data_IF_863738380147
#
_entry.id   IF_863738380147
#
_cell.length_a   1.000
_cell.length_b   1.000
_cell.length_c   1.000
_cell.angle_alpha   90.00
_cell.angle_beta   90.00
_cell.angle_gamma   90.00
#
_symmetry.space_group_name_H-M   'P 1'
#
loop_
_entity.id
_entity.type
_entity.pdbx_description
1 polymer ?
#
# COMPACT_ATOMS: atom_id res chain seq x y z
N UNK A 1 -5.35 -12.68 9.19
CA UNK A 1 -5.77 -10.79 9.19
C UNK A 1 -5.90 -10.17 10.45
N UNK A 2 -4.62 -9.33 10.65
CA UNK A 2 -5.51 -8.05 12.05
C UNK A 2 -4.95 -6.84 11.05
N UNK A 3 -5.97 -6.29 11.27
CA UNK A 3 -6.78 -5.33 10.75
C UNK A 3 -7.10 -3.91 11.44
N UNK A 4 -6.94 -2.78 11.18
CA UNK A 4 -7.34 -1.02 12.55
C UNK A 4 -8.75 -1.34 12.00
N UNK A 5 -9.58 -1.80 12.49
CA UNK A 5 -11.35 -1.45 12.25
C UNK A 5 -11.86 0.10 12.30
N UNK A 6 -11.04 1.15 12.92
CA UNK A 6 -11.34 2.40 12.81
C UNK A 6 -10.94 3.00 11.60
N UNK A 7 -10.02 2.72 10.36
CA UNK A 7 -9.65 2.73 9.65
C UNK A 7 -10.27 1.93 7.86
N UNK A 8 -11.06 3.15 7.10
CA UNK A 8 -11.70 2.83 5.95
C UNK A 8 -10.84 1.74 5.06
N UNK A 9 -9.56 2.77 5.04
CA UNK A 9 -8.39 2.05 4.06
C UNK A 9 -8.57 0.25 4.44
N UNK A 10 -7.85 0.62 6.00
CA UNK A 10 -7.10 -1.11 6.48
C UNK A 10 -8.49 -2.03 6.01
N UNK A 11 -9.87 -1.71 6.69
CA UNK A 11 -10.84 -2.33 6.29
C UNK A 11 -10.90 -2.79 4.66
N UNK A 12 -11.08 -2.15 4.06
CA UNK A 12 -11.07 -1.88 2.63
C UNK A 12 -10.23 -3.27 1.96
N UNK A 13 -8.82 -3.19 2.56
CA UNK A 13 -7.20 -3.89 1.91
C UNK A 13 -7.62 -5.35 2.70
N UNK A 14 -8.22 -5.39 3.87
CA UNK A 14 -8.11 -6.93 4.29
C UNK A 14 -9.69 -7.69 3.72
N UNK A 15 -10.72 -6.74 3.24
CA UNK A 15 -11.61 -7.79 2.85
C UNK A 15 -10.82 -8.24 0.42
N UNK A 16 -10.49 -6.81 0.35
CA UNK A 16 -9.78 -7.35 -0.84
C UNK A 16 -9.05 -8.60 -0.90
N UNK A 17 -7.87 -8.43 0.20
CA UNK A 17 -6.84 -9.65 0.53
C UNK A 17 -7.68 -10.78 0.89
N UNK A 18 -8.42 -10.95 1.37
CA UNK A 18 -9.20 -12.21 2.40
C UNK A 18 -9.64 -12.73 0.87
N UNK A 19 -10.63 -12.33 0.26
CA UNK A 19 -11.35 -12.40 -1.09
C UNK A 19 -10.12 -12.96 -2.06
N UNK A 20 -9.30 -12.33 -2.47
CA UNK A 20 -8.29 -13.08 -3.52
C UNK A 20 -7.85 -13.98 -2.76
N UNK A 21 -7.58 -13.93 -1.72
CA UNK A 21 -6.66 -15.31 -1.19
C UNK A 21 -7.99 -16.60 -1.11
N UNK A 22 -8.54 -16.40 -0.26
CA UNK A 22 -9.73 -17.80 -0.97
C UNK A 22 -9.73 -17.87 -2.15
N UNK A 23 -10.04 -17.17 -2.84
CA UNK A 23 -9.95 -17.22 -4.61
C UNK A 23 -8.87 -18.13 -5.14
N UNK A 24 -7.86 -17.93 -4.43
CA UNK A 24 -6.54 -18.36 -4.93
C UNK A 24 -6.48 -19.62 -4.17
N UNK A 25 -6.45 -19.94 -3.15
CA UNK A 25 -6.50 -21.23 -2.49
C UNK A 25 -7.82 -21.95 -2.83
N UNK A 26 -8.87 -21.62 -2.81
CA UNK A 26 -9.84 -22.26 -3.41
C UNK A 26 -10.61 -23.20 -1.95
N UNK A 27 -10.29 -22.57 -0.65
CA UNK A 27 -10.14 -23.06 0.60
C UNK A 27 -11.03 -22.04 1.57
N UNK A 28 -12.05 -21.64 1.77
CA UNK A 28 -13.08 -20.53 2.46
C UNK A 28 -12.20 -20.48 4.52
N UNK A 29 -11.44 -22.01 4.88
CA UNK A 29 -10.36 -21.84 5.83
C UNK A 29 -9.00 -21.72 5.76
N UNK A 30 -8.40 -20.93 4.66
CA UNK A 30 -7.22 -20.05 4.57
C UNK A 30 -6.93 -18.94 5.53
N UNK A 31 -8.47 -18.24 5.91
CA UNK A 31 -8.13 -17.57 6.72
C UNK A 31 -8.50 -17.86 8.25
N UNK A 32 -7.05 -18.23 9.01
CA UNK A 32 -7.99 -18.87 10.25
C UNK A 32 -7.95 -18.09 10.98
N UNK A 33 -7.72 -16.65 11.06
CA UNK A 33 -7.95 -15.56 12.43
C UNK A 33 -7.68 -14.24 11.19
N UNK A 34 -9.40 -13.52 12.14
CA UNK A 34 -9.09 -12.11 11.80
C UNK A 34 -9.68 -11.27 13.08
N UNK A 35 -8.43 -11.26 13.70
CA UNK A 35 -8.27 -10.07 14.64
C UNK A 35 -8.72 -8.43 14.25
N UNK A 36 -8.98 -7.43 15.33
CA UNK A 36 -9.18 -6.36 15.01
C UNK A 36 -8.33 -5.45 15.80
N UNK A 37 -8.05 -4.28 16.00
CA UNK A 37 -7.59 -3.58 16.61
C UNK A 37 -8.10 -1.82 16.47
N UNK A 38 -7.73 -0.86 17.26
CA UNK A 38 -8.35 0.38 16.75
C UNK A 38 -7.06 1.42 16.62
N UNK A 39 -7.40 2.53 16.01
CA UNK A 39 -6.71 3.57 15.62
C UNK A 39 -5.79 3.81 17.27
N UNK A 40 -4.28 3.93 17.81
CA UNK A 40 -4.28 4.69 18.53
C UNK A 40 -3.58 3.50 20.08
N UNK A 41 -3.87 2.61 19.42
CA UNK A 41 -4.01 0.91 20.63
C UNK A 41 -2.53 0.87 20.18
N UNK A 42 -2.29 0.64 21.53
CA UNK A 42 -0.40 0.33 21.85
C UNK A 42 0.06 -1.50 22.24
N UNK A 43 -0.58 -1.94 22.90
CA UNK A 43 -0.60 -3.43 23.39
C UNK A 43 -1.41 -4.44 22.53
N UNK A 44 -1.03 -5.13 21.79
CA UNK A 44 -1.02 -6.24 21.22
C UNK A 44 -1.53 -7.38 21.41
N UNK A 45 -1.05 -7.47 22.69
CA UNK A 45 -0.40 -8.91 23.62
C UNK A 45 -1.71 -9.99 23.75
N UNK A 46 -2.90 -9.66 23.71
CA UNK A 46 -3.81 -10.05 23.69
C UNK A 46 -4.76 -10.97 22.05
N UNK A 47 -4.47 -9.73 21.54
CA UNK A 47 -4.93 -10.11 19.48
C UNK A 47 -3.54 -11.06 19.29
N UNK A 48 -2.22 -11.09 19.42
CA UNK A 48 -0.84 -11.74 19.04
C UNK A 48 -0.62 -13.35 20.36
N UNK A 49 -1.24 -13.21 20.95
CA UNK A 49 -1.37 -14.73 21.96
C UNK A 49 -2.70 -15.73 21.48
N UNK A 50 -3.61 -14.68 21.10
CA UNK A 50 -4.79 -16.15 19.96
C UNK A 50 -3.59 -15.98 18.27
N UNK A 51 -3.56 -15.47 17.98
CA UNK A 51 -2.94 -15.83 16.61
C UNK A 51 -1.81 -16.78 16.67
N UNK A 52 -0.54 -16.51 18.29
CA UNK A 52 0.20 -17.49 17.95
C UNK A 52 -0.50 -18.68 18.07
N UNK A 53 -1.55 -19.01 19.31
CA UNK A 53 -2.40 -20.38 19.21
C UNK A 53 -2.65 -20.84 17.92
N UNK A 54 -3.18 -20.27 16.68
CA UNK A 54 -3.27 -20.56 15.39
C UNK A 54 -2.43 -20.82 14.11
N UNK A 55 -1.15 -20.32 14.89
CA UNK A 55 0.34 -21.21 14.22
C UNK A 55 -0.07 -20.79 12.54
N UNK A 56 -0.21 -19.46 12.12
CA UNK A 56 -0.49 -19.32 11.03
C UNK A 56 0.96 -19.19 9.91
N UNK A 57 0.77 -19.40 8.87
CA UNK A 57 2.14 -19.26 8.02
C UNK A 57 2.11 -18.07 7.67
N UNK A 58 1.66 -16.73 7.37
CA UNK A 58 1.76 -15.76 7.34
C UNK A 58 0.60 -14.73 7.85
N UNK A 59 1.18 -13.49 8.06
CA UNK A 59 -0.16 -12.53 8.59
C UNK A 59 -0.08 -11.11 8.01
N UNK A 60 -1.60 -11.04 7.43
CA UNK A 60 -1.75 -9.89 6.40
C UNK A 60 -2.19 -8.65 7.70
N UNK A 61 -1.38 -7.76 7.78
CA UNK A 61 -1.72 -6.30 8.67
C UNK A 61 -2.21 -5.77 8.17
N UNK A 62 -3.10 -5.08 7.61
CA UNK A 62 -3.33 -3.53 6.78
C UNK A 62 -3.73 -2.72 8.03
N UNK A 63 -2.96 -1.55 8.28
CA UNK A 63 -3.17 -0.43 9.24
C UNK A 63 -2.15 0.44 8.81
N UNK A 64 -2.18 1.46 9.90
CA UNK A 64 -1.25 2.40 9.58
C UNK A 64 0.07 2.46 10.23
N UNK A 65 0.89 3.16 10.00
CA UNK A 65 2.57 2.53 9.80
C UNK A 65 2.78 2.47 11.37
N UNK A 66 2.53 3.28 12.46
CA UNK A 66 2.80 3.18 13.99
C UNK A 66 2.38 2.09 14.95
N UNK A 67 1.08 1.59 14.37
CA UNK A 67 0.70 0.46 15.35
C UNK A 67 1.00 -0.31 14.53
N UNK A 68 1.14 -0.55 13.26
CA UNK A 68 1.64 -1.78 12.22
C UNK A 68 3.04 -2.36 13.09
N UNK A 69 3.84 -0.98 12.85
CA UNK A 69 4.87 -1.48 13.77
C UNK A 69 5.09 -1.92 15.06
N UNK A 70 4.63 -1.33 15.64
CA UNK A 70 4.44 -1.87 17.25
C UNK A 70 3.84 -3.06 17.46
N UNK A 71 3.08 -3.90 16.03
CA UNK A 71 2.08 -4.78 16.24
C UNK A 71 3.64 -6.04 15.88
N UNK A 72 4.05 -5.73 15.00
CA UNK A 72 5.27 -6.33 14.41
C UNK A 72 6.07 -6.96 15.26
N UNK A 73 6.21 -5.67 16.22
CA UNK A 73 7.60 -5.77 17.04
C UNK A 73 7.34 -6.78 18.65
N UNK A 74 5.51 -6.19 18.74
CA UNK A 74 5.47 -7.20 19.70
C UNK A 74 5.37 -8.41 19.31
N UNK A 75 5.03 -9.13 17.99
CA UNK A 75 4.51 -10.32 17.69
C UNK A 75 6.06 -11.09 17.82
N UNK A 76 7.17 -10.62 17.24
CA UNK A 76 8.71 -11.22 16.91
C UNK A 76 8.94 -11.41 19.13
N UNK A 77 8.83 -10.28 19.75
CA UNK A 77 8.71 -10.87 21.30
C UNK A 77 8.28 -11.86 21.55
N UNK A 78 7.12 -12.32 21.23
CA UNK A 78 6.07 -13.62 21.66
C UNK A 78 6.52 -14.58 21.11
N UNK A 79 7.88 -14.39 19.99
CA UNK A 79 8.67 -15.63 19.44
C UNK A 79 7.23 -16.16 18.09
N UNK A 80 6.73 -15.22 17.29
CA UNK A 80 5.30 -15.20 15.87
C UNK A 80 7.14 -15.20 14.98
N UNK A 81 7.25 -15.94 14.53
CA UNK A 81 7.97 -15.78 13.26
C UNK A 81 7.36 -16.00 11.76
N UNK A 82 6.32 -15.75 11.84
CA UNK A 82 5.29 -16.31 10.55
C UNK A 82 5.69 -14.79 10.03
N UNK A 83 5.87 -14.63 9.11
CA UNK A 83 6.18 -13.14 7.53
C UNK A 83 4.68 -12.15 7.52
N UNK A 84 5.21 -11.13 8.23
CA UNK A 84 3.96 -10.18 7.74
C UNK A 84 3.95 -9.38 6.78
N UNK A 85 3.15 -9.13 6.44
CA UNK A 85 2.61 -8.24 4.79
C UNK A 85 1.68 -6.93 5.30
N UNK A 86 1.88 -6.08 4.68
CA UNK A 86 0.74 -4.89 4.74
C UNK A 86 0.30 -3.96 3.50
N UNK A 87 -0.02 -2.60 3.66
CA UNK A 87 0.12 -2.06 2.21
C UNK A 87 1.57 -0.65 2.66
N UNK A 88 1.07 0.03 1.80
CA UNK A 88 1.50 1.10 1.33
C UNK A 88 1.32 2.19 2.54
N UNK A 89 0.65 2.24 3.47
CA UNK A 89 1.08 2.85 4.68
C UNK A 89 2.22 2.59 5.57
N UNK A 90 2.56 1.48 5.45
CA UNK A 90 4.08 1.34 5.82
C UNK A 90 5.13 2.01 5.50
N UNK A 91 5.61 2.19 4.15
CA UNK A 91 6.67 2.79 3.46
C UNK A 91 6.39 4.09 4.20
N UNK A 92 7.20 4.27 5.53
CA UNK A 92 7.75 5.70 6.17
C UNK A 92 8.98 5.11 7.20
N UNK A 93 9.48 6.06 7.25
CA UNK A 93 11.16 6.17 7.88
C UNK A 93 9.98 5.74 9.63
N UNK A 94 8.99 6.37 10.10
CA UNK A 94 8.71 6.39 11.21
C UNK A 94 8.50 4.51 11.40
N UNK A 95 7.77 3.94 10.26
CA UNK A 95 7.59 2.24 10.60
C UNK A 95 9.12 1.72 10.66
N UNK A 96 10.16 2.51 10.43
CA UNK A 96 11.53 1.60 10.59
C UNK A 96 11.71 1.83 11.25
N UNK A 97 11.80 3.24 12.37
CA UNK A 97 12.18 3.99 13.59
C UNK A 97 11.56 3.09 14.65
N UNK A 98 10.56 2.93 14.57
CA UNK A 98 9.75 2.47 15.40
C UNK A 98 9.71 0.65 15.49
N UNK A 99 9.87 -0.29 14.26
CA UNK A 99 9.84 -1.20 14.26
C UNK A 99 11.09 -1.90 14.91
N UNK A 100 12.39 -0.93 14.23
CA UNK A 100 13.54 -1.20 14.38
C UNK A 100 13.27 -2.80 13.71
N UNK A 101 14.68 -3.91 14.19
CA UNK A 101 15.34 -4.41 13.77
C UNK A 101 13.94 -5.75 13.40
N UNK A 102 12.90 -5.34 14.17
CA UNK A 102 11.45 -6.87 14.17
C UNK A 102 10.94 -6.72 13.12
N UNK A 103 10.76 -5.62 12.51
CA UNK A 103 10.75 -5.46 11.08
C UNK A 103 11.48 -5.67 9.55
N UNK A 104 12.49 -6.12 9.70
CA UNK A 104 13.28 -6.65 9.20
C UNK A 104 12.53 -7.98 8.45
N UNK A 105 12.26 -7.96 6.62
CA UNK A 105 11.80 -9.20 6.25
C UNK A 105 10.27 -9.13 5.48
N UNK A 106 10.29 -8.08 6.69
CA UNK A 106 7.69 -7.68 6.10
C UNK A 106 8.16 -7.35 4.63
N UNK A 107 7.12 -7.89 4.23
CA UNK A 107 6.87 -7.02 2.58
C UNK A 107 5.29 -6.63 2.86
N UNK A 108 5.31 -5.06 1.85
CA UNK A 108 4.30 -4.36 1.67
C UNK A 108 3.92 -4.40 0.32
N UNK A 109 3.17 -4.16 -0.68
CA UNK A 109 2.52 -3.56 -1.54
C UNK A 109 2.34 -2.09 -1.31
N UNK A 110 3.02 -1.63 -2.66
CA UNK A 110 2.75 -0.35 -2.63
C UNK A 110 2.49 0.19 -4.39
N UNK A 111 2.50 1.48 -4.54
CA UNK A 111 2.27 1.97 -6.10
C UNK A 111 3.42 2.37 -6.79
N UNK A 112 4.22 2.39 -6.14
CA UNK A 112 5.83 2.97 -6.97
C UNK A 112 6.93 2.61 -6.06
N UNK A 113 7.89 2.52 -7.10
CA UNK A 113 9.13 1.93 -6.79
C UNK A 113 10.08 2.86 -7.99
N UNK A 114 10.98 3.76 -7.30
CA UNK A 114 11.73 4.41 -8.46
C UNK A 114 12.69 3.75 -9.15
N UNK A 115 13.28 2.36 -8.81
CA UNK A 115 14.40 1.56 -9.98
C UNK A 115 13.47 1.06 -11.16
N UNK A 116 11.98 1.15 -10.92
CA UNK A 116 10.68 0.51 -11.84
C UNK A 116 10.12 1.85 -12.68
N UNK A 117 10.56 2.91 -11.91
CA UNK A 117 10.03 4.11 -12.66
C UNK A 117 10.05 4.51 -14.14
N UNK A 118 9.63 3.79 -15.35
CA UNK A 118 9.91 2.87 -16.54
C UNK A 118 9.59 4.64 -17.62
N UNK A 119 8.20 5.25 -17.46
CA UNK A 119 7.53 6.18 -17.74
C UNK A 119 8.29 7.26 -18.18
N UNK A 120 8.46 7.85 -19.35
CA UNK A 120 8.96 9.15 -19.49
C UNK A 120 8.65 10.52 -18.46
N UNK A 121 7.29 10.41 -17.66
CA UNK A 121 6.82 11.39 -17.17
C UNK A 121 7.63 11.11 -15.37
N UNK A 122 7.69 9.62 -15.03
CA UNK A 122 8.10 9.23 -14.17
C UNK A 122 9.62 9.76 -13.71
N UNK A 123 10.75 9.27 -15.27
CA UNK A 123 11.96 10.17 -15.06
C UNK A 123 11.96 11.67 -14.85
N UNK A 124 10.80 12.34 -15.37
CA UNK A 124 10.57 13.31 -15.51
C UNK A 124 10.54 14.46 -14.35
N UNK A 125 9.74 13.84 -13.73
CA UNK A 125 9.45 13.69 -12.26
C UNK A 125 10.74 13.79 -11.12
N UNK A 126 11.16 12.36 -11.33
CA UNK A 126 12.07 11.92 -10.69
C UNK A 126 13.47 13.31 -10.60
N UNK A 127 13.80 13.34 -12.11
CA UNK A 127 15.07 14.37 -12.18
C UNK A 127 14.22 15.94 -11.45
N UNK A 128 13.19 16.31 -11.83
CA UNK A 128 13.00 17.51 -10.91
C UNK A 128 12.36 18.07 -9.62
N UNK A 129 11.90 16.65 -8.99
CA UNK A 129 11.90 16.57 -7.26
C UNK A 129 13.13 16.58 -6.95
N UNK A 130 14.56 15.72 -6.95
CA UNK A 130 15.37 15.43 -6.91
C UNK A 130 15.82 17.07 -7.04
N UNK A 131 16.44 17.72 -7.99
CA UNK A 131 16.83 18.89 -8.02
C UNK A 131 16.16 20.47 -7.10
N UNK A 132 14.79 20.38 -7.27
CA UNK A 132 14.19 20.78 -6.39
C UNK A 132 13.84 21.23 -4.90
N UNK A 133 13.93 19.34 -4.39
CA UNK A 133 14.02 19.53 -3.05
C UNK A 133 14.65 18.61 -2.21
N UNK A 134 16.09 18.27 -3.07
CA UNK A 134 17.54 17.48 -2.68
C UNK A 134 17.28 15.93 -1.96
N UNK A 135 16.06 15.76 -2.17
CA UNK A 135 15.90 14.11 -1.69
C UNK A 135 15.13 13.39 -2.57
N UNK A 136 14.71 12.09 -2.30
CA UNK A 136 14.21 10.92 -2.89
C UNK A 136 12.59 11.27 -2.38
N UNK A 137 11.52 11.37 -3.77
CA UNK A 137 10.31 11.29 -3.72
C UNK A 137 9.71 9.83 -3.09
N UNK A 138 8.92 10.01 -1.91
CA UNK A 138 8.05 8.81 -1.67
C UNK A 138 7.08 7.86 -2.51
N UNK A 139 6.73 7.14 -2.08
CA UNK A 139 5.34 6.42 -3.15
C UNK A 139 4.39 7.24 -3.14
N UNK A 140 3.57 7.69 -1.80
CA UNK A 140 2.78 9.00 -1.70
C UNK A 140 3.33 10.40 -2.17
N UNK A 141 4.04 10.53 -2.57
CA UNK A 141 4.44 12.02 -3.10
C UNK A 141 4.10 11.49 -4.85
N UNK A 142 4.51 10.48 -5.39
CA UNK A 142 4.30 10.38 -6.82
C UNK A 142 2.75 9.94 -7.03
N UNK A 143 1.84 9.47 -6.43
CA UNK A 143 0.52 9.00 -5.98
C UNK A 143 -0.20 11.01 -6.54
N UNK A 144 0.47 11.51 -5.28
CA UNK A 144 0.06 12.98 -5.40
C UNK A 144 -0.28 13.92 -6.72
N UNK A 145 1.33 13.33 -7.28
CA UNK A 145 1.24 14.07 -8.46
C UNK A 145 0.59 13.68 -9.85
N UNK A 146 1.16 12.46 -9.54
CA UNK A 146 -0.27 11.54 -10.64
C UNK A 146 -1.49 11.90 -10.44
N UNK A 147 -2.39 12.51 -9.23
CA UNK A 147 -3.78 12.97 -8.53
C UNK A 147 -3.77 14.18 -9.75
N UNK A 148 -2.83 15.04 -9.39
CA UNK A 148 -2.51 16.39 -10.10
C UNK A 148 -2.58 15.82 -11.92
N UNK A 149 -1.78 15.19 -12.19
CA UNK A 149 -1.78 14.72 -13.95
C UNK A 149 -3.15 14.42 -14.44
N UNK A 150 -3.95 13.39 -13.95
CA UNK A 150 -5.39 13.27 -13.71
C UNK A 150 -6.04 14.22 -14.16
N UNK A 151 -6.08 15.30 -12.89
CA UNK A 151 -6.81 15.94 -12.36
C UNK A 151 -6.71 17.94 -13.99
N UNK A 152 -5.69 17.64 -14.22
CA UNK A 152 -4.94 18.76 -15.19
C UNK A 152 -5.55 17.86 -16.72
N UNK A 153 -5.21 16.46 -16.68
CA UNK A 153 -5.77 15.99 -17.83
C UNK A 153 -7.29 16.30 -18.19
N UNK A 154 -7.93 15.84 -17.19
CA UNK A 154 -9.66 15.55 -17.08
C UNK A 154 -10.00 17.39 -17.21
N UNK A 155 -9.19 18.17 -17.08
CA UNK A 155 -10.00 19.91 -17.17
C UNK A 155 -9.40 20.36 -18.59
N UNK A 156 -8.10 19.54 -19.06
CA UNK A 156 -8.17 20.08 -20.80
C UNK A 156 -8.90 19.62 -21.38
N UNK A 157 -9.40 17.74 -21.15
CA UNK A 157 -10.44 17.12 -22.17
C UNK A 157 -11.93 17.85 -21.97
N UNK A 158 -12.07 18.45 -20.64
CA UNK A 158 -13.34 18.77 -20.55
C UNK A 158 -13.60 19.91 -21.39
N UNK A 159 -12.81 20.87 -21.18
CA UNK A 159 -12.74 21.82 -22.17
C UNK A 159 -13.65 22.81 -21.18
N UNK A 160 -13.86 22.92 -20.18
CA UNK A 160 -14.97 23.54 -19.10
C UNK A 160 -14.36 23.72 -18.14
N UNK A 161 -14.98 24.82 -17.00
CA UNK A 161 -14.88 25.18 -15.70
C UNK A 161 -16.53 24.30 -15.43
N UNK A 162 -17.18 23.81 -16.06
CA UNK A 162 -18.08 22.80 -14.94
C UNK A 162 -17.71 21.94 -14.71
N UNK A 163 -18.04 22.09 -13.02
CA UNK A 163 -17.41 20.86 -12.55
C UNK A 163 -18.01 19.57 -12.91
N UNK A 164 -19.37 18.88 -13.83
CA UNK A 164 -20.34 17.64 -13.90
C UNK A 164 -19.35 17.49 -14.98
N UNK A 165 -18.94 18.14 -16.19
CA UNK A 165 -18.02 17.75 -17.35
C UNK A 165 -16.85 17.28 -16.69
N UNK A 166 -16.28 18.04 -15.88
CA UNK A 166 -13.99 17.90 -15.71
C UNK A 166 -14.77 16.50 -14.71
N UNK A 167 -15.76 16.14 -14.00
CA UNK A 167 -15.66 14.58 -13.13
C UNK A 167 -15.92 13.87 -14.30
N UNK A 168 -16.82 13.82 -15.34
CA UNK A 168 -17.27 12.70 -16.40
C UNK A 168 -15.63 12.99 -17.59
N UNK A 169 -14.71 13.90 -17.39
CA UNK A 169 -13.69 13.61 -18.30
C UNK A 169 -12.75 12.48 -17.81
N UNK A 170 -12.69 12.97 -16.09
CA UNK A 170 -11.90 12.36 -15.09
C UNK A 170 -12.38 10.77 -15.25
N UNK A 171 -13.49 10.52 -15.02
CA UNK A 171 -13.89 9.39 -15.12
C UNK A 171 -13.73 8.37 -16.03
N UNK A 172 -13.48 8.96 -17.17
CA UNK A 172 -13.18 8.39 -18.62
C UNK A 172 -11.62 8.72 -18.95
N UNK A 173 -10.85 8.44 -17.97
CA UNK A 173 -9.05 8.73 -17.89
C UNK A 173 -9.04 7.17 -18.13
N UNK A 174 -8.26 7.20 -19.58
CA UNK A 174 -8.35 5.84 -20.52
C UNK A 174 -6.22 5.72 -20.42
N UNK A 175 -5.61 4.59 -20.25
CA UNK A 175 -4.10 5.31 -20.91
C UNK A 175 -3.75 6.14 -20.55
N UNK A 176 -3.88 7.08 -19.44
CA UNK A 176 -2.95 8.23 -19.48
C UNK A 176 -1.42 7.89 -19.16
N UNK A 177 -0.43 8.57 -19.27
CA UNK A 177 1.10 8.15 -18.87
C UNK A 177 1.02 8.68 -17.55
N UNK A 178 1.53 8.19 -16.46
CA UNK A 178 1.63 8.86 -14.74
C UNK A 178 2.88 8.25 -14.38
N UNK A 179 3.40 9.27 -13.37
CA UNK A 179 4.62 8.33 -12.64
C UNK A 179 4.43 6.88 -12.43
N UNK A 180 3.69 6.61 -11.56
CA UNK A 180 3.31 5.26 -10.95
C UNK A 180 3.46 4.41 -12.30
N UNK A 181 2.97 5.24 -13.65
CA UNK A 181 2.94 3.88 -14.54
C UNK A 181 1.36 4.62 -15.71
N UNK A 182 0.98 3.69 -16.46
CA UNK A 182 -0.28 3.78 -16.92
C UNK A 182 -1.41 3.67 -16.20
N UNK A 183 -2.17 4.45 -16.23
CA UNK A 183 -3.53 4.98 -15.56
C UNK A 183 -4.55 4.76 -16.69
N UNK A 184 -5.70 3.74 -16.00
CA UNK A 184 -7.04 4.10 -16.69
C UNK A 184 -7.93 3.39 -15.43
N UNK A 185 -8.63 4.59 -15.50
CA UNK A 185 -9.80 4.30 -14.33
C UNK A 185 -11.19 3.27 -14.71
N UNK A 186 -11.29 2.33 -13.17
CA UNK A 186 -12.92 2.00 -13.88
C UNK A 186 -13.82 2.08 -13.64
N UNK A 187 -14.97 1.84 -13.63
CA UNK A 187 -16.51 2.25 -13.24
C UNK A 187 -16.55 2.99 -12.04
N UNK A 188 -15.75 2.69 -10.90
CA UNK A 188 -15.84 2.83 -9.52
C UNK A 188 -14.86 4.51 -9.55
N UNK A 189 -14.24 4.79 -10.31
CA UNK A 189 -12.85 5.63 -10.75
C UNK A 189 -11.78 4.99 -9.74
N UNK A 190 -11.70 4.01 -9.37
CA UNK A 190 -10.16 3.12 -9.01
C UNK A 190 -9.19 3.06 -10.08
N UNK A 191 -8.05 3.24 -9.81
CA UNK A 191 -7.20 2.63 -10.71
C UNK A 191 -6.67 1.60 -11.01
N UNK A 192 -6.93 1.00 -12.39
CA UNK A 192 -6.27 -0.51 -12.76
C UNK A 192 -4.99 -0.34 -12.58
N UNK A 193 -4.18 -0.91 -12.09
CA UNK A 193 -2.38 -0.96 -12.09
C UNK A 193 -2.21 -2.01 -11.10
N UNK A 194 -0.89 -2.02 -12.07
CA UNK A 194 -0.20 -3.28 -10.76
C UNK A 194 0.93 -2.79 -9.59
N UNK A 195 0.90 -3.73 -8.80
CA UNK A 195 1.43 -3.57 -8.04
C UNK A 195 2.97 -3.68 -7.56
N UNK A 196 3.40 -2.75 -6.70
CA UNK A 196 5.14 -2.94 -6.40
C UNK A 196 5.12 -3.65 -4.99
N UNK A 197 5.66 -4.82 -4.36
CA UNK A 197 6.44 -5.37 -3.87
C UNK A 197 7.37 -4.68 -3.22
N UNK A 198 7.20 -4.44 -2.32
CA UNK A 198 8.42 -4.31 -1.12
C UNK A 198 8.72 -5.23 -0.02
N UNK A 199 10.07 -4.93 0.59
CA UNK A 199 9.95 -5.62 1.56
C UNK A 199 11.06 -4.64 2.27
N UNK A 200 11.61 -4.57 3.87
CA UNK A 200 12.44 -3.85 4.83
C UNK A 200 13.57 -4.98 4.86
N UNK A 201 14.67 -4.64 4.32
CA UNK A 201 16.37 -5.17 3.88
C UNK A 201 16.99 -4.41 4.62
N UNK A 202 18.22 -4.69 5.63
CA UNK A 202 18.99 -3.64 6.11
C UNK A 202 18.47 -2.27 6.95
N UNK A 203 17.14 -2.21 7.33
CA UNK A 203 16.41 -0.72 7.45
C UNK A 203 15.96 0.04 6.88
N UNK A 204 15.75 -0.68 5.31
CA UNK A 204 15.56 0.37 4.36
C UNK A 204 14.34 -0.47 3.32
N UNK A 205 13.61 0.34 2.45
CA UNK A 205 12.62 -0.38 1.81
C UNK A 205 13.16 -0.56 0.80
N UNK A 206 13.08 -1.86 0.10
CA UNK A 206 14.00 -2.32 -0.88
C UNK A 206 13.25 -2.79 -1.58
N UNK A 207 12.87 -2.89 -3.11
CA UNK A 207 12.30 -3.68 -4.93
C UNK A 207 12.08 -4.93 -4.27
N UNK A 208 11.03 -5.85 -4.19
CA UNK A 208 11.05 -6.87 -3.92
C UNK A 208 10.35 -7.76 -5.29
N UNK A 209 9.28 -7.45 -6.00
CA UNK A 209 8.64 -7.85 -6.84
C UNK A 209 7.65 -6.78 -7.26
N UNK A 210 6.94 -7.47 -8.50
CA UNK A 210 5.91 -6.66 -9.41
C UNK A 210 5.07 -7.02 -9.51
N UNK A 211 3.60 -6.96 -9.62
CA UNK A 211 2.55 -7.73 -9.74
C UNK A 211 1.71 -6.95 -10.83
N UNK A 212 1.38 -7.47 -12.40
CA UNK A 212 0.54 -6.76 -12.48
C UNK A 212 -0.73 -6.59 -12.54
N UNK A 213 -1.60 -5.95 -13.32
CA UNK A 213 -2.79 -6.21 -12.97
C UNK A 213 -3.64 -6.67 -14.02
N UNK A 214 -4.56 -7.41 -13.27
CA UNK A 214 -5.58 -7.96 -13.91
C UNK A 214 -6.39 -8.09 -14.62
#
# INVERSE_FOLDING_TARGET
IVQEVSNDYAVGLAKFFKEAFIKLTGDENSIVEIANYQTGDKDFSAILTNIKAKNPDAIFAPGNFTESALLVKQARQLGIEAPFMGGDTWETQEFIDVGGKDVEGVALSTAFDREKATTPEAKKFLDEYVKEYKGEPSALTAMAYDAYLIAIDGIKRAGSTDTVKIRDAIAATKDLECVTGMTTLDKNGDPIKGAVIKTVKDGKFTFLDFVEAK
#
